data_IF_081940141574
#
_entry.id   IF_081940141574
#
_cell.length_a   1.000
_cell.length_b   1.000
_cell.length_c   1.000
_cell.angle_alpha   90.00
_cell.angle_beta   90.00
_cell.angle_gamma   90.00
#
_symmetry.space_group_name_H-M   'P 1'
#
loop_
_entity.id
_entity.type
_entity.pdbx_description
1 polymer ?
#
# COMPACT_ATOMS: atom_id res chain seq x y z
N UNK A 1 -0.65 -22.69 20.15
CA UNK A 1 -0.06 -22.56 19.02
C UNK A 1 1.52 -22.38 19.14
N UNK A 2 2.01 -23.12 18.19
CA UNK A 2 3.35 -23.54 18.09
C UNK A 2 4.13 -21.96 17.96
N UNK A 3 5.30 -22.04 18.45
CA UNK A 3 6.45 -20.90 19.14
C UNK A 3 6.71 -20.17 17.97
N UNK A 4 6.99 -21.48 16.84
CA UNK A 4 7.50 -21.12 15.45
C UNK A 4 6.62 -20.10 14.64
N UNK A 5 5.13 -20.99 14.50
CA UNK A 5 4.35 -20.79 13.92
C UNK A 5 3.75 -18.94 14.42
N UNK A 6 3.84 -18.57 16.22
CA UNK A 6 3.54 -17.59 16.12
C UNK A 6 4.13 -16.59 15.83
N UNK A 7 5.60 -16.65 15.61
CA UNK A 7 6.86 -15.76 15.46
C UNK A 7 6.77 -15.84 13.86
N UNK A 8 6.61 -16.70 12.89
CA UNK A 8 6.44 -16.09 11.57
C UNK A 8 5.20 -15.65 11.29
N UNK A 9 3.80 -15.51 11.93
CA UNK A 9 2.99 -14.70 11.81
C UNK A 9 2.85 -13.40 12.15
N UNK A 10 3.73 -13.24 13.44
CA UNK A 10 3.92 -12.06 13.86
C UNK A 10 4.76 -11.08 12.98
N UNK A 11 5.60 -11.65 12.43
CA UNK A 11 6.88 -11.54 11.47
C UNK A 11 6.00 -10.97 9.93
N UNK A 12 4.86 -11.93 9.67
CA UNK A 12 4.31 -11.32 8.55
C UNK A 12 3.18 -10.32 8.56
N UNK A 13 2.51 -10.47 9.89
CA UNK A 13 1.90 -9.08 10.08
C UNK A 13 2.39 -7.61 10.16
N UNK A 14 4.25 -7.89 10.93
CA UNK A 14 4.17 -6.27 10.85
C UNK A 14 4.43 -5.98 9.49
N UNK A 15 5.48 -7.07 8.37
CA UNK A 15 5.21 -6.72 7.08
C UNK A 15 4.28 -5.96 6.56
N UNK A 16 2.90 -6.31 7.16
CA UNK A 16 2.01 -6.06 6.53
C UNK A 16 1.18 -4.87 6.62
N UNK A 17 1.23 -4.42 7.87
CA UNK A 17 1.22 -3.21 8.49
C UNK A 17 1.93 -2.06 8.01
N UNK A 18 3.39 -2.26 7.50
CA UNK A 18 4.54 -1.55 6.83
C UNK A 18 4.11 -1.05 5.17
N UNK A 19 3.30 -2.71 4.89
CA UNK A 19 2.68 -2.10 3.64
C UNK A 19 1.82 -1.43 3.28
N UNK A 20 0.80 -1.49 4.51
CA UNK A 20 -0.37 -0.65 4.61
C UNK A 20 0.07 1.10 5.10
N UNK A 21 0.82 0.72 5.80
CA UNK A 21 1.15 2.43 5.84
C UNK A 21 1.35 3.24 4.85
N UNK A 22 2.72 2.53 3.93
CA UNK A 22 3.22 2.68 2.48
C UNK A 22 2.05 3.20 1.50
N UNK A 23 0.80 2.05 1.52
CA UNK A 23 -0.61 2.19 1.06
C UNK A 23 -1.19 3.86 1.29
N UNK A 24 -1.03 3.73 2.71
CA UNK A 24 -1.86 5.52 3.13
C UNK A 24 -1.11 6.63 2.68
N UNK A 25 -0.09 6.47 2.19
CA UNK A 25 0.73 7.49 2.20
C UNK A 25 0.64 7.67 0.45
N UNK A 26 -0.09 6.88 -0.13
CA UNK A 26 -0.40 6.78 -1.93
C UNK A 26 -2.10 7.47 -1.55
N UNK A 27 -2.72 7.48 -0.65
CA UNK A 27 -3.85 7.93 -0.59
C UNK A 27 -4.00 8.98 -0.22
N UNK A 28 -2.64 9.85 0.75
CA UNK A 28 -2.33 11.42 0.88
C UNK A 28 -2.17 11.75 -0.12
N UNK A 29 -0.83 11.39 -1.24
CA UNK A 29 -0.95 12.08 -2.10
C UNK A 29 -2.05 12.26 -3.07
N UNK A 30 -2.92 11.09 -3.19
CA UNK A 30 -4.17 11.49 -3.91
C UNK A 30 -5.06 12.45 -3.59
N UNK A 31 -5.62 12.77 -2.12
CA UNK A 31 -6.26 13.17 -2.01
C UNK A 31 -5.74 15.05 -2.09
N UNK A 32 -4.38 15.00 -1.90
CA UNK A 32 -3.60 16.65 -1.96
C UNK A 32 -3.77 16.71 -3.43
N UNK A 33 -3.38 16.06 -3.82
CA UNK A 33 -3.28 16.20 -5.83
C UNK A 33 -4.84 16.65 -6.25
N UNK A 34 -6.13 15.67 -5.58
CA UNK A 34 -7.02 16.20 -5.91
C UNK A 34 -8.07 17.85 -5.25
N UNK A 35 -7.17 17.66 -4.46
CA UNK A 35 -7.67 19.35 -3.98
C UNK A 35 -6.93 20.47 -4.89
N UNK A 36 -5.44 19.84 -4.95
CA UNK A 36 -4.79 21.03 -5.61
C UNK A 36 -4.99 21.11 -7.06
N UNK A 37 -5.69 20.35 -7.86
CA UNK A 37 -6.85 20.01 -9.42
C UNK A 37 -7.83 21.40 -8.85
N UNK A 38 -8.45 21.31 -7.89
CA UNK A 38 -9.57 22.02 -8.02
C UNK A 38 -9.42 23.47 -7.51
N UNK A 39 -8.21 23.74 -6.71
CA UNK A 39 -7.87 25.09 -6.63
C UNK A 39 -7.23 25.46 -8.31
N UNK A 40 -6.57 24.70 -8.80
CA UNK A 40 -5.60 24.91 -9.84
C UNK A 40 -7.18 25.15 -11.02
N UNK A 41 -8.53 24.96 -10.49
CA UNK A 41 -9.46 25.38 -11.57
C UNK A 41 -10.38 26.36 -11.21
N UNK A 42 -10.22 26.99 -10.00
CA UNK A 42 -10.75 27.85 -9.22
C UNK A 42 -10.16 29.48 -9.70
N UNK A 43 -8.67 29.00 -9.46
CA UNK A 43 -7.48 30.03 -10.03
C UNK A 43 -8.15 30.36 -11.61
N UNK A 44 -8.32 29.34 -12.49
CA UNK A 44 -8.45 29.91 -13.93
C UNK A 44 -9.91 30.56 -14.16
N UNK A 45 -10.73 30.22 -13.10
CA UNK A 45 -11.90 30.37 -13.45
C UNK A 45 -12.04 32.33 -12.93
N UNK A 46 -10.74 32.69 -11.83
CA UNK A 46 -10.75 33.91 -11.63
C UNK A 46 -10.42 34.98 -12.28
N UNK A 47 -9.44 33.87 -13.52
CA UNK A 47 -8.11 34.99 -14.28
C UNK A 47 -6.87 34.92 -13.87
N UNK A 48 -6.57 34.12 -12.73
CA UNK A 48 -5.14 33.98 -12.41
C UNK A 48 -4.86 32.76 -13.10
N UNK A 49 -4.55 33.01 -13.99
CA UNK A 49 -4.00 31.83 -15.66
C UNK A 49 -2.45 31.27 -13.87
N UNK A 50 -1.79 32.40 -13.99
CA UNK A 50 -0.09 32.37 -13.59
C UNK A 50 -0.15 31.64 -11.88
N UNK A 51 -1.03 31.70 -11.93
CA UNK A 51 -1.34 30.76 -10.43
C UNK A 51 -1.92 29.58 -10.41
N UNK A 52 -2.86 29.02 -11.55
CA UNK A 52 -3.31 28.07 -11.49
C UNK A 52 -1.84 27.11 -12.18
N UNK A 53 -1.08 27.57 -12.98
CA UNK A 53 -0.29 27.22 -13.63
C UNK A 53 1.07 27.14 -12.61
N UNK A 54 1.26 27.56 -11.73
CA UNK A 54 2.28 27.40 -10.72
C UNK A 54 1.91 25.72 -9.93
N UNK A 55 0.52 25.77 -9.26
CA UNK A 55 -0.35 24.63 -8.51
C UNK A 55 0.17 23.60 -9.69
N UNK A 56 -0.40 23.45 -10.88
CA UNK A 56 -0.25 22.10 -12.00
C UNK A 56 1.36 21.94 -11.94
N UNK A 57 2.33 22.68 -11.79
CA UNK A 57 3.45 22.48 -12.00
C UNK A 57 3.94 21.58 -10.39
N UNK A 58 3.37 22.40 -9.40
CA UNK A 58 3.42 21.91 -8.32
C UNK A 58 3.37 19.90 -8.08
N UNK A 59 1.70 20.08 -8.67
CA UNK A 59 1.27 18.13 -9.11
C UNK A 59 2.07 17.89 -9.59
N UNK A 60 2.96 18.51 -10.92
CA UNK A 60 3.58 17.33 -11.69
C UNK A 60 5.03 17.11 -11.22
N UNK A 61 5.55 17.99 -10.76
CA UNK A 61 7.24 18.31 -10.48
C UNK A 61 6.85 17.66 -9.08
N UNK A 62 6.38 18.03 -7.79
CA UNK A 62 6.82 17.75 -6.64
C UNK A 62 5.95 16.29 -6.02
N UNK A 63 4.87 16.32 -6.18
CA UNK A 63 3.92 15.48 -6.14
C UNK A 63 3.56 14.35 -6.87
N UNK A 64 4.25 14.49 -8.23
CA UNK A 64 4.49 13.52 -9.31
C UNK A 64 5.72 12.47 -9.12
N UNK A 65 7.00 13.27 -8.12
CA UNK A 65 8.34 13.07 -7.62
C UNK A 65 7.85 12.00 -6.25
N UNK A 66 7.56 12.43 -5.39
CA UNK A 66 6.90 11.92 -4.44
C UNK A 66 5.84 10.57 -4.47
N UNK A 67 4.94 10.77 -5.69
CA UNK A 67 4.89 9.06 -5.78
C UNK A 67 5.54 8.34 -6.58
N UNK A 68 6.28 8.61 -7.21
CA UNK A 68 7.56 8.23 -7.70
C UNK A 68 8.12 7.10 -6.43
N UNK A 69 8.65 8.02 -5.76
CA UNK A 69 9.36 7.63 -4.44
C UNK A 69 8.17 6.63 -3.31
N UNK A 70 7.09 6.57 -3.30
CA UNK A 70 5.97 5.63 -2.56
C UNK A 70 5.74 4.55 -3.30
N UNK A 71 5.86 4.41 -4.54
CA UNK A 71 5.70 3.64 -5.43
C UNK A 71 7.07 2.57 -5.39
N UNK A 72 8.03 3.22 -5.00
CA UNK A 72 9.18 2.04 -4.78
C UNK A 72 9.67 1.58 -3.81
N UNK A 73 9.12 2.32 -2.83
CA UNK A 73 9.08 2.00 -1.16
C UNK A 73 7.93 0.77 -1.26
N UNK A 74 6.55 0.79 -1.84
CA UNK A 74 5.68 0.02 -2.06
C UNK A 74 5.91 -1.26 -2.35
N UNK A 75 6.60 -0.98 -3.85
CA UNK A 75 7.76 -2.65 -4.19
C UNK A 75 8.21 -3.23 -3.61
N UNK A 76 9.45 -2.39 -2.53
CA UNK A 76 10.10 -3.18 -2.40
C UNK A 76 9.09 -3.65 -0.62
N UNK A 77 8.33 -3.18 -0.13
CA UNK A 77 7.48 -3.66 1.35
C UNK A 77 6.71 -4.67 0.60
N UNK A 78 5.84 -4.57 -0.41
CA UNK A 78 5.56 -6.03 -1.19
C UNK A 78 5.86 -7.03 -1.05
N UNK A 79 7.15 -6.76 -1.56
CA UNK A 79 8.29 -8.17 -2.19
C UNK A 79 9.04 -8.56 -0.52
N UNK A 80 9.22 -7.95 0.55
CA UNK A 80 9.27 -8.16 1.92
C UNK A 80 8.17 -8.72 2.51
N UNK A 81 6.99 -8.33 2.47
CA UNK A 81 5.93 -8.95 2.80
C UNK A 81 5.57 -10.50 2.18
N UNK A 82 5.59 -10.29 1.00
CA UNK A 82 5.89 -11.90 0.20
C UNK A 82 6.51 -12.76 0.43
N UNK A 83 7.65 -12.05 1.26
CA UNK A 83 8.92 -13.48 1.54
C UNK A 83 8.52 -13.69 2.88
N UNK A 84 7.91 -12.52 3.77
CA UNK A 84 7.37 -13.18 5.06
C UNK A 84 6.31 -14.29 5.38
N UNK A 85 5.34 -13.47 4.29
CA UNK A 85 3.97 -15.13 4.25
C UNK A 85 4.30 -16.17 3.48
N UNK A 86 5.40 -16.42 2.66
CA UNK A 86 6.04 -17.50 2.19
C UNK A 86 6.24 -18.19 3.40
N UNK A 87 7.35 -17.55 3.98
CA UNK A 87 7.69 -17.94 5.60
C UNK A 87 6.95 -18.79 6.29
N UNK A 88 5.88 -18.43 6.38
CA UNK A 88 4.58 -18.47 7.63
C UNK A 88 4.15 -19.92 7.08
N UNK A 89 3.64 -19.76 5.69
CA UNK A 89 3.08 -20.59 4.84
C UNK A 89 4.14 -21.94 5.21
N UNK A 90 5.63 -22.25 4.84
CA UNK A 90 6.15 -23.42 4.81
C UNK A 90 6.44 -23.60 6.63
N UNK A 91 6.18 -22.88 7.27
CA UNK A 91 6.33 -22.84 9.18
C UNK A 91 4.69 -24.01 9.05
N UNK A 92 3.90 -23.53 9.11
CA UNK A 92 2.36 -23.72 8.92
C UNK A 92 2.15 -25.60 8.33
N UNK A 93 3.17 -25.74 7.00
CA UNK A 93 2.67 -26.46 6.60
C UNK A 93 4.23 -27.98 7.50
N UNK A 94 5.10 -27.50 7.62
CA UNK A 94 5.93 -28.32 8.38
C UNK A 94 4.94 -29.24 9.85
N UNK A 95 4.21 -27.76 9.98
CA UNK A 95 3.21 -28.42 11.60
C UNK A 95 1.82 -29.48 10.97
N UNK A 96 1.72 -29.44 9.62
CA UNK A 96 0.63 -29.95 9.29
C UNK A 96 -0.35 -28.51 9.13
N UNK A 97 -0.52 -27.61 9.40
CA UNK A 97 -1.64 -26.82 9.27
C UNK A 97 -1.74 -26.07 8.05
N UNK A 98 -2.73 -26.19 7.25
CA UNK A 98 -3.01 -25.79 5.50
C UNK A 98 -3.32 -24.17 6.10
N UNK A 99 -2.40 -23.24 5.51
CA UNK A 99 -3.01 -21.82 5.37
C UNK A 99 -3.15 -21.92 4.13
N UNK A 100 -4.68 -21.01 3.83
CA UNK A 100 -5.30 -21.18 2.44
C UNK A 100 -4.33 -20.26 1.90
N UNK A 101 -4.38 -20.61 0.39
CA UNK A 101 -3.25 -20.04 -0.65
C UNK A 101 -4.01 -18.91 -0.70
N UNK A 102 -2.81 -17.55 -1.25
CA UNK A 102 -3.37 -16.64 -2.07
C UNK A 102 -4.37 -16.68 -3.10
N UNK A 103 -3.91 -17.96 -3.83
CA UNK A 103 -4.71 -18.74 -5.29
C UNK A 103 -5.64 -19.14 -5.11
N UNK A 104 -7.02 -18.36 -5.30
CA UNK A 104 -8.14 -18.37 -5.28
C UNK A 104 -8.99 -19.79 -4.88
N UNK A 105 -8.67 -19.88 -3.38
CA UNK A 105 -9.55 -21.12 -2.80
C UNK A 105 -10.84 -20.34 -2.42
N UNK A 106 -12.07 -20.25 -2.82
CA UNK A 106 -13.16 -19.46 -2.66
C UNK A 106 -13.54 -20.41 -1.09
N UNK A 107 -13.27 -19.32 -0.22
CA UNK A 107 -14.46 -19.39 0.71
C UNK A 107 -14.26 -21.07 1.72
N UNK A 108 -13.57 -20.29 3.19
CA UNK A 108 -13.81 -20.78 4.09
C UNK A 108 -15.27 -21.57 4.77
N UNK A 109 -15.43 -23.02 4.45
CA UNK A 109 -16.93 -23.05 4.40
C UNK A 109 -17.02 -23.78 6.04
N UNK A 110 -16.88 -22.30 7.09
CA UNK A 110 -17.95 -23.02 8.29
C UNK A 110 -18.66 -23.85 8.26
N UNK A 111 -18.60 -25.13 8.33
CA UNK A 111 -19.75 -26.08 8.79
C UNK A 111 -20.06 -25.43 10.22
N UNK A 112 -21.07 -25.70 10.47
CA UNK A 112 -21.75 -25.08 11.99
C UNK A 112 -21.66 -26.96 12.80
#
# INVERSE_FOLDING_TARGET
MNIDIFEAYADAMESSCELHRVMGEFDRISELTGYLIEKAKAYREEGDIKGAEAIEQIILDDLGSDFNIVHDEFEEERKNWKEKVKKLKNVCAFYGISVPSLKSEKVIKLYK
#
